data_IF_862174122107
#
_entry.id   IF_862174122107
#
_cell.length_a   1.000
_cell.length_b   1.000
_cell.length_c   1.000
_cell.angle_alpha   90.00
_cell.angle_beta   90.00
_cell.angle_gamma   90.00
#
_symmetry.space_group_name_H-M   'P 1'
#
loop_
_entity.id
_entity.type
_entity.pdbx_description
1 polymer ?
#
# COMPACT_ATOMS: atom_id res chain seq x y z
N UNK A 1 2.88 1.64 -19.34
CA UNK A 1 4.74 1.94 -18.99
C UNK A 1 4.89 0.65 -19.34
N UNK A 2 6.03 0.79 -20.02
CA UNK A 2 6.50 -0.39 -19.63
C UNK A 2 8.25 -0.27 -19.38
N UNK A 3 8.79 -1.15 -18.76
CA UNK A 3 10.13 -1.01 -18.48
C UNK A 3 10.47 -0.05 -17.72
N UNK A 4 9.86 0.22 -16.70
CA UNK A 4 9.76 1.15 -15.34
C UNK A 4 9.86 0.41 -14.20
N UNK A 5 11.27 1.43 -13.54
CA UNK A 5 11.88 1.10 -12.09
C UNK A 5 10.90 0.89 -11.22
N UNK A 6 9.84 2.75 -10.84
CA UNK A 6 9.03 2.71 -9.55
C UNK A 6 7.57 2.83 -10.56
N UNK A 7 6.30 2.19 -10.86
CA UNK A 7 5.60 2.99 -11.47
C UNK A 7 4.62 4.18 -11.05
N UNK A 8 4.57 4.25 -9.76
CA UNK A 8 3.87 5.86 -9.02
C UNK A 8 4.53 5.91 -7.71
N UNK A 9 5.32 7.16 -7.65
CA UNK A 9 6.16 7.88 -7.10
C UNK A 9 5.87 8.86 -6.08
N UNK A 10 5.04 9.13 -5.60
CA UNK A 10 4.65 10.30 -4.61
C UNK A 10 5.38 10.58 -3.38
N UNK A 11 6.14 11.68 -2.96
CA UNK A 11 7.05 11.52 -1.84
C UNK A 11 6.50 12.98 -1.41
N UNK A 12 6.41 13.24 -0.46
CA UNK A 12 6.59 14.44 0.36
C UNK A 12 7.22 14.60 1.86
N UNK A 13 8.64 15.21 1.15
CA UNK A 13 9.51 15.70 1.85
C UNK A 13 9.77 16.61 2.23
N UNK A 14 10.92 16.91 3.03
CA UNK A 14 11.05 18.53 3.61
C UNK A 14 12.83 18.74 3.12
N UNK A 15 12.49 19.31 2.10
CA UNK A 15 13.99 19.45 1.20
C UNK A 15 14.35 21.22 1.29
N UNK A 16 12.85 22.05 1.52
CA UNK A 16 12.39 23.47 0.88
C UNK A 16 13.03 23.23 -0.62
N UNK A 17 12.50 24.29 -1.23
CA UNK A 17 13.03 24.56 -2.65
C UNK A 17 13.05 26.22 -3.08
N UNK A 18 13.95 26.94 -3.71
CA UNK A 18 13.95 28.24 -4.01
C UNK A 18 13.88 28.91 -2.80
N UNK A 19 13.01 29.59 -2.72
CA UNK A 19 12.91 30.78 -1.45
C UNK A 19 13.22 29.86 0.20
N UNK A 20 12.74 28.86 0.08
CA UNK A 20 12.14 28.15 1.05
C UNK A 20 13.48 27.08 1.14
N UNK A 21 14.58 26.86 0.62
CA UNK A 21 15.78 26.48 1.33
C UNK A 21 16.61 27.13 2.02
N UNK A 22 16.34 27.31 3.19
CA UNK A 22 16.75 27.51 4.79
C UNK A 22 17.08 26.68 5.74
N UNK A 23 17.86 27.02 6.40
CA UNK A 23 18.35 25.54 7.89
C UNK A 23 17.20 24.73 8.22
N UNK A 24 15.86 25.12 8.01
CA UNK A 24 14.79 24.64 8.40
C UNK A 24 13.77 25.04 8.11
N UNK A 25 14.23 24.23 6.50
CA UNK A 25 12.64 24.22 5.99
C UNK A 25 11.39 23.73 6.59
N UNK A 26 10.25 24.18 6.49
CA UNK A 26 8.56 23.69 6.53
C UNK A 26 8.30 22.76 5.02
N UNK A 27 8.13 21.17 5.63
CA UNK A 27 7.85 20.65 4.39
C UNK A 27 6.15 21.52 3.68
N UNK A 28 6.42 21.51 2.25
CA UNK A 28 5.03 21.86 1.47
C UNK A 28 4.07 20.89 1.98
N UNK A 29 2.85 20.33 0.77
CA UNK A 29 1.78 20.09 0.73
C UNK A 29 2.02 19.32 -0.25
N UNK A 30 1.01 17.74 -0.43
CA UNK A 30 1.01 16.74 -1.38
C UNK A 30 -0.62 16.82 -1.71
N UNK A 31 -1.64 17.49 -2.47
CA UNK A 31 -3.21 17.05 -1.83
C UNK A 31 -3.45 17.04 -3.17
N UNK A 32 -4.46 16.21 -3.35
CA UNK A 32 -5.28 16.24 -4.47
C UNK A 32 -4.65 15.90 -6.03
N UNK A 33 -4.11 14.48 -5.78
CA UNK A 33 -3.80 13.64 -6.87
C UNK A 33 -4.76 13.12 -7.28
N UNK A 34 -5.05 13.33 -8.40
CA UNK A 34 -5.55 11.70 -9.32
C UNK A 34 -5.01 10.82 -9.96
N UNK A 35 -4.79 10.02 -9.89
CA UNK A 35 -3.78 8.87 -11.28
C UNK A 35 -5.11 8.13 -11.49
N UNK A 36 -5.39 7.94 -13.08
CA UNK A 36 -6.31 6.55 -13.29
C UNK A 36 -5.72 6.41 -14.66
N UNK A 37 -6.59 5.02 -15.38
CA UNK A 37 -6.21 4.49 -16.39
C UNK A 37 -4.47 4.12 -16.39
N UNK A 38 -3.84 2.91 -15.73
CA UNK A 38 -2.09 3.18 -15.89
C UNK A 38 -2.39 1.56 -16.14
N UNK A 39 -1.77 1.32 -17.25
CA UNK A 39 -1.03 0.07 -17.31
C UNK A 39 0.38 -0.26 -17.41
N UNK A 40 0.78 -0.89 -16.50
CA UNK A 40 2.45 -1.25 -16.18
C UNK A 40 2.67 -2.63 -16.34
N UNK A 41 4.05 -2.50 -17.18
CA UNK A 41 4.37 -3.91 -18.14
C UNK A 41 6.22 -4.05 -17.50
N UNK A 42 6.86 -5.00 -16.73
CA UNK A 42 7.50 -5.39 -16.24
C UNK A 42 8.74 -4.38 -15.30
N UNK A 43 7.32 -3.81 -13.70
CA UNK A 43 8.23 -3.03 -13.32
C UNK A 43 8.90 -4.05 -11.77
N UNK A 44 9.82 -3.41 -11.84
CA UNK A 44 11.02 -3.71 -10.55
C UNK A 44 11.02 -3.26 -8.96
N UNK A 45 10.54 -2.21 -8.96
CA UNK A 45 9.87 -2.03 -7.34
C UNK A 45 8.91 -1.49 -7.14
N UNK A 46 7.87 -1.72 -6.29
CA UNK A 46 6.64 -1.11 -5.83
C UNK A 46 6.67 0.14 -5.92
N UNK A 47 5.52 0.74 -6.30
CA UNK A 47 4.95 1.80 -5.92
C UNK A 47 5.08 2.48 -4.96
N UNK A 48 5.29 3.87 -4.67
CA UNK A 48 5.38 4.36 -3.30
C UNK A 48 4.44 6.11 -3.40
N UNK A 49 3.95 5.70 -2.12
CA UNK A 49 3.61 7.46 -1.74
C UNK A 49 3.46 7.47 -0.63
N UNK A 50 4.11 8.53 -0.55
CA UNK A 50 4.78 8.37 1.33
C UNK A 50 4.98 10.44 1.65
N UNK A 51 4.47 10.08 2.81
CA UNK A 51 5.44 11.70 3.85
C UNK A 51 6.34 11.22 4.36
N UNK A 52 6.96 12.57 5.36
CA UNK A 52 8.13 12.16 6.29
C UNK A 52 6.97 12.27 7.38
N UNK A 53 7.89 11.78 8.81
CA UNK A 53 6.71 11.52 9.76
C UNK A 53 6.36 12.89 10.31
N UNK A 54 5.06 12.82 10.91
CA UNK A 54 4.30 14.11 11.01
C UNK A 54 3.85 15.35 9.93
N UNK A 55 4.10 14.55 8.35
CA UNK A 55 3.01 15.29 7.45
C UNK A 55 1.99 13.93 6.82
N UNK A 56 1.11 14.49 6.26
CA UNK A 56 0.47 13.56 5.24
C UNK A 56 0.58 13.98 4.00
N UNK A 57 0.64 13.05 2.91
CA UNK A 57 0.24 13.28 1.75
C UNK A 57 -1.22 13.03 1.43
N UNK A 58 -2.07 13.50 0.92
CA UNK A 58 -3.53 13.81 1.18
C UNK A 58 -4.59 13.49 0.04
N UNK A 59 -5.55 13.23 0.25
CA UNK A 59 -6.84 13.43 -0.89
C UNK A 59 -5.99 12.98 -2.63
N UNK A 60 -5.49 11.12 -2.41
CA UNK A 60 -5.64 10.59 -3.30
C UNK A 60 -6.47 9.64 -3.89
N UNK A 61 -6.44 9.81 -5.12
CA UNK A 61 -7.69 8.99 -5.42
C UNK A 61 -6.57 8.12 -6.73
N UNK A 62 -6.40 6.47 -6.86
CA UNK A 62 -5.88 5.59 -8.02
C UNK A 62 -7.06 5.30 -8.49
N UNK A 63 -7.51 4.75 -9.81
CA UNK A 63 -8.18 4.00 -10.75
C UNK A 63 -8.14 3.64 -11.96
N UNK A 64 -8.65 2.11 -12.09
CA UNK A 64 -8.03 1.52 -13.04
C UNK A 64 -6.79 1.49 -13.81
N UNK A 65 -5.99 0.50 -12.19
CA UNK A 65 -4.49 0.27 -12.69
C UNK A 65 -4.26 -1.23 -12.63
N UNK A 66 -3.59 -1.40 -13.56
CA UNK A 66 -2.68 -2.71 -13.64
C UNK A 66 -1.49 -2.56 -13.56
N UNK A 67 -0.75 -3.21 -12.61
CA UNK A 67 0.13 -3.30 -12.58
C UNK A 67 1.20 -4.49 -12.45
N UNK A 68 2.28 -4.89 -13.66
CA UNK A 68 2.70 -6.47 -13.37
C UNK A 68 4.45 -6.09 -12.98
N UNK A 69 4.50 -6.88 -12.24
CA UNK A 69 5.55 -6.83 -11.06
C UNK A 69 6.72 -8.04 -11.07
N UNK A 70 7.44 -8.40 -11.16
CA UNK A 70 8.67 -8.96 -11.57
C UNK A 70 8.16 -10.24 -10.04
N UNK A 71 7.87 -10.18 -8.85
CA UNK A 71 7.85 -10.68 -8.28
C UNK A 71 9.51 -11.49 -7.29
N UNK A 72 9.36 -12.77 -6.82
CA UNK A 72 10.56 -13.11 -6.43
C UNK A 72 11.15 -12.70 -5.20
N UNK A 73 10.39 -11.92 -4.34
CA UNK A 73 11.07 -11.55 -3.08
C UNK A 73 10.26 -12.80 -1.88
N UNK A 74 11.74 -12.78 -0.85
CA UNK A 74 10.96 -13.66 0.19
C UNK A 74 10.59 -13.12 1.95
N UNK A 75 9.92 -13.88 2.73
CA UNK A 75 9.58 -13.32 3.93
C UNK A 75 10.70 -12.30 3.95
N UNK A 76 12.05 -12.57 4.06
CA UNK A 76 12.44 -11.42 5.03
C UNK A 76 12.73 -10.19 4.63
N UNK A 77 12.55 -9.74 3.33
CA UNK A 77 12.08 -8.91 2.66
C UNK A 77 10.95 -8.43 3.09
N UNK A 78 9.64 -8.87 3.49
CA UNK A 78 8.63 -8.51 3.26
C UNK A 78 8.58 -8.19 5.13
N UNK A 79 9.42 -8.36 5.73
CA UNK A 79 9.52 -8.04 7.29
C UNK A 79 10.38 -6.77 7.81
N UNK A 80 10.80 -6.54 6.50
CA UNK A 80 11.56 -5.18 6.66
C UNK A 80 11.22 -3.65 6.90
N UNK A 81 11.32 -2.90 7.74
CA UNK A 81 10.92 -1.59 8.10
C UNK A 81 12.09 -0.81 7.18
N UNK A 82 11.49 -0.15 6.62
CA UNK A 82 11.96 1.05 5.35
C UNK A 82 12.48 2.43 6.76
N UNK A 83 13.73 3.08 6.71
CA UNK A 83 13.88 3.81 7.14
C UNK A 83 13.20 5.22 6.76
N UNK A 84 13.08 6.25 7.15
CA UNK A 84 12.49 7.46 7.07
C UNK A 84 13.24 8.46 5.87
N UNK A 85 14.17 8.56 5.79
CA UNK A 85 14.91 8.93 5.23
C UNK A 85 14.89 10.34 4.42
N UNK A 86 14.28 10.69 5.55
CA UNK A 86 14.00 12.23 5.72
C UNK A 86 15.08 13.24 4.73
N UNK A 87 16.25 13.36 5.04
CA UNK A 87 17.11 14.41 4.46
C UNK A 87 18.05 13.69 3.04
N UNK A 88 17.05 12.13 2.24
CA UNK A 88 17.50 12.11 0.99
C UNK A 88 16.99 12.78 0.31
N UNK A 89 17.46 12.62 -1.61
CA UNK A 89 16.80 13.26 -2.53
C UNK A 89 15.69 12.05 -2.87
N UNK A 90 14.75 12.88 -3.08
CA UNK A 90 13.39 11.90 -3.62
C UNK A 90 13.97 11.24 -4.58
N UNK A 91 14.47 10.08 -4.27
CA UNK A 91 14.87 8.82 -5.68
C UNK A 91 13.51 7.95 -5.52
N UNK A 92 12.72 7.44 -6.59
CA UNK A 92 12.20 6.12 -6.53
C UNK A 92 12.79 5.03 -6.47
N UNK A 93 14.45 4.96 -6.51
CA UNK A 93 15.39 3.71 -5.77
C UNK A 93 15.36 4.18 -4.56
N UNK A 94 15.27 4.78 -3.66
CA UNK A 94 15.85 5.22 -2.29
C UNK A 94 15.63 4.21 -1.53
N UNK A 95 14.62 3.44 -1.72
CA UNK A 95 14.76 1.78 -0.62
C UNK A 95 14.88 0.89 -1.34
N UNK A 96 15.26 0.96 -2.85
CA UNK A 96 15.26 -0.47 -3.61
C UNK A 96 13.76 -1.48 -3.36
N UNK A 97 14.96 -2.29 -2.41
CA UNK A 97 13.81 -3.02 -1.45
C UNK A 97 12.47 -2.84 -0.94
N UNK A 98 11.44 -2.27 -1.08
CA UNK A 98 10.23 -2.13 -0.29
C UNK A 98 9.99 -3.55 0.21
N UNK A 99 9.18 -3.25 1.39
CA UNK A 99 8.49 -4.87 1.87
C UNK A 99 6.96 -4.90 1.02
N UNK A 100 6.98 -4.43 -0.05
CA UNK A 100 5.50 -4.24 -0.45
C UNK A 100 6.02 -5.08 -1.98
N UNK A 101 5.19 -5.75 -2.44
CA UNK A 101 5.05 -6.23 -4.03
C UNK A 101 4.89 -5.48 -5.03
N UNK A 102 3.53 -4.29 -4.79
CA UNK A 102 2.89 -3.54 -5.39
C UNK A 102 2.98 -2.08 -5.23
N UNK A 103 2.48 -2.00 -3.61
CA UNK A 103 1.84 -0.43 -3.26
C UNK A 103 2.56 -0.28 -1.85
N UNK A 104 3.14 0.74 -1.54
CA UNK A 104 3.47 1.12 -0.22
C UNK A 104 3.05 2.23 0.11
N UNK A 105 2.81 2.33 0.73
CA UNK A 105 1.52 3.59 1.46
C UNK A 105 2.36 3.90 2.76
N UNK A 106 2.70 5.37 3.28
CA UNK A 106 3.48 5.29 4.25
C UNK A 106 2.73 6.73 4.91
N UNK A 107 2.71 7.22 6.18
CA UNK A 107 2.10 8.61 6.41
C UNK A 107 1.18 9.33 5.19
N UNK A 108 -0.11 8.71 5.13
CA UNK A 108 -1.01 9.41 4.10
C UNK A 108 -2.72 9.22 4.85
N UNK A 109 -3.40 10.44 4.02
CA UNK A 109 -4.86 10.64 4.87
C UNK A 109 -5.50 10.78 3.79
N UNK A 110 -6.76 10.01 3.57
CA UNK A 110 -7.62 10.06 2.62
C UNK A 110 -7.21 9.66 1.60
N UNK A 111 -7.11 8.24 1.44
CA UNK A 111 -6.72 7.53 -0.18
C UNK A 111 -7.62 6.73 -0.66
N UNK A 112 -7.79 6.39 -1.83
CA UNK A 112 -8.96 5.50 -2.50
C UNK A 112 -8.17 4.72 -3.77
N UNK A 113 -8.20 3.68 -3.53
CA UNK A 113 -7.98 2.12 -5.17
C UNK A 113 -9.05 2.04 -5.01
N UNK A 114 -9.42 2.11 -6.59
CA UNK A 114 -10.53 1.33 -7.07
C UNK A 114 -10.25 0.71 -8.57
N UNK A 115 -11.01 -0.75 -8.43
CA UNK A 115 -10.01 -1.55 -9.65
C UNK A 115 -8.58 -1.29 -10.12
N UNK A 116 -8.21 -2.02 -9.08
CA UNK A 116 -6.37 -2.52 -9.43
C UNK A 116 -6.33 -4.01 -9.30
N UNK A 117 -5.74 -4.32 -10.31
CA UNK A 117 -4.92 -5.41 -10.59
C UNK A 117 -3.27 -5.31 -10.23
N UNK A 118 -2.97 -6.59 -9.59
CA UNK A 118 -1.80 -6.84 -9.26
C UNK A 118 -1.25 -8.02 -9.34
N UNK A 119 -0.29 -8.03 -10.77
CA UNK A 119 0.35 -9.38 -11.15
C UNK A 119 1.94 -9.25 -10.77
N UNK A 120 1.98 -10.56 -10.90
CA UNK A 120 3.42 -10.93 -10.38
C UNK A 120 4.10 -11.99 -11.33
N UNK A 121 4.86 -11.80 -12.26
CA UNK A 121 6.11 -12.86 -12.91
C UNK A 121 6.17 -13.66 -12.24
N UNK A 122 6.54 -14.20 -10.56
CA UNK A 122 6.66 -15.09 -10.07
C UNK A 122 6.22 -14.91 -8.62
N UNK A 123 6.12 -15.94 -7.58
CA UNK A 123 5.89 -16.47 -6.30
C UNK A 123 6.84 -14.87 -5.48
N UNK A 124 5.77 -14.20 -4.65
CA UNK A 124 6.34 -13.16 -3.87
C UNK A 124 5.70 -13.13 -2.29
N UNK A 125 6.69 -13.33 -1.78
CA UNK A 125 6.07 -13.54 0.06
C UNK A 125 5.75 -11.88 0.60
N UNK A 126 6.26 -10.85 -0.44
CA UNK A 126 5.35 -9.15 0.40
C UNK A 126 4.04 -9.37 0.13
N UNK A 127 3.11 -8.64 0.91
CA UNK A 127 1.83 -8.17 0.49
C UNK A 127 2.07 -7.55 -0.47
N UNK A 128 0.98 -7.30 -1.04
CA UNK A 128 0.80 -6.78 -2.59
C UNK A 128 0.62 -5.34 -1.79
N UNK A 129 0.00 -5.06 -0.46
CA UNK A 129 -0.53 -3.35 -0.27
C UNK A 129 0.14 -3.54 1.20
N UNK A 130 1.04 -2.67 1.70
CA UNK A 130 0.99 -2.08 2.88
C UNK A 130 0.80 -0.45 3.23
N UNK A 131 0.39 -0.71 4.09
CA UNK A 131 -0.82 0.67 4.46
C UNK A 131 0.26 1.05 6.03
N UNK A 132 1.03 2.33 6.36
CA UNK A 132 1.76 2.28 7.82
C UNK A 132 1.43 4.08 8.02
N UNK A 133 1.04 4.08 9.19
CA UNK A 133 0.31 5.37 9.35
C UNK A 133 -0.20 6.13 8.48
N UNK A 134 -1.57 4.91 8.19
CA UNK A 134 -2.60 6.16 6.97
C UNK A 134 -4.24 6.28 7.88
N UNK A 135 -4.59 7.41 6.99
CA UNK A 135 -6.01 7.08 7.70
C UNK A 135 -7.20 7.29 6.88
N UNK A 136 -8.30 7.10 6.97
CA UNK A 136 -9.13 7.25 5.74
C UNK A 136 -9.24 6.50 4.70
N UNK A 137 -8.52 4.93 4.55
CA UNK A 137 -7.66 4.30 3.72
C UNK A 137 -9.47 3.66 2.59
N UNK A 138 -9.55 3.43 1.74
CA UNK A 138 -10.19 2.58 0.78
C UNK A 138 -9.59 2.03 -0.28
N UNK A 139 -10.26 0.42 -0.30
CA UNK A 139 -9.81 -0.08 -1.60
C UNK A 139 -11.28 -1.00 -2.04
N UNK A 140 -11.47 -0.49 -3.69
CA UNK A 140 -12.79 -1.84 -3.82
C UNK A 140 -12.09 -1.96 -5.09
N UNK A 141 -12.38 -3.06 -5.18
CA UNK A 141 -11.83 -3.94 -6.51
C UNK A 141 -10.26 -4.24 -6.52
N UNK A 142 -9.74 -5.51 -5.98
CA UNK A 142 -8.28 -5.41 -6.04
C UNK A 142 -8.52 -6.98 -6.60
N UNK A 143 -7.71 -7.28 -7.51
CA UNK A 143 -7.61 -8.33 -8.33
C UNK A 143 -5.98 -8.78 -8.29
N UNK A 144 -5.43 -9.60 -7.84
CA UNK A 144 -4.25 -10.50 -7.90
C UNK A 144 -3.87 -11.75 -9.10
N UNK A 145 -3.04 -12.23 -9.31
CA UNK A 145 -2.83 -13.46 -9.38
C UNK A 145 -2.53 -14.86 -8.47
N UNK A 146 -2.39 -15.73 -9.03
CA UNK A 146 -1.75 -16.80 -7.96
C UNK A 146 -0.75 -16.91 -7.55
N UNK A 147 0.73 -16.06 -7.78
CA UNK A 147 1.49 -15.32 -7.05
C UNK A 147 1.65 -15.04 -5.76
N UNK A 148 1.25 -14.70 -5.37
CA UNK A 148 0.91 -14.14 -3.95
C UNK A 148 0.52 -15.19 -2.89
N UNK A 149 1.88 -15.03 -2.13
CA UNK A 149 2.33 -15.79 -0.51
C UNK A 149 2.81 -15.24 0.24
N UNK A 150 3.32 -15.73 1.23
CA UNK A 150 3.72 -14.98 2.63
C UNK A 150 2.96 -15.02 3.23
N UNK A 151 3.04 -13.92 4.48
CA UNK A 151 2.04 -13.97 5.40
C UNK A 151 0.44 -13.24 5.31
N UNK A 152 1.09 -12.39 4.51
CA UNK A 152 -0.59 -11.44 4.25
C UNK A 152 -0.40 -10.56 2.92
N UNK A 153 -2.09 -10.81 1.84
CA UNK A 153 -2.02 -9.80 1.07
C UNK A 153 -1.71 -8.62 0.90
N UNK A 154 -2.77 -7.92 2.07
CA UNK A 154 -2.74 -6.68 2.61
C UNK A 154 -1.91 -6.20 3.97
N UNK A 155 -1.01 -5.48 4.55
CA UNK A 155 -0.75 -5.05 5.84
C UNK A 155 -1.01 -4.36 5.96
N UNK A 156 -1.67 -3.49 7.28
CA UNK A 156 -2.18 -2.32 8.12
C UNK A 156 -1.25 -2.32 9.09
N UNK A 157 -0.20 -0.88 9.17
CA UNK A 157 0.16 -0.91 10.07
C UNK A 157 -0.55 0.52 11.06
N UNK A 158 -0.84 0.48 12.15
CA UNK A 158 -1.45 2.07 12.60
C UNK A 158 -2.37 2.42 11.68
N UNK A 159 -3.44 1.94 11.40
CA UNK A 159 -4.68 2.24 9.85
C UNK A 159 -5.75 2.74 10.83
N UNK A 160 -6.00 3.86 10.86
CA UNK A 160 -7.38 4.05 11.32
C UNK A 160 -8.51 4.73 9.87
N UNK A 161 -9.44 3.94 10.09
CA UNK A 161 -10.74 3.95 9.12
C UNK A 161 -10.62 3.82 7.86
N UNK A 162 -11.00 2.14 7.30
CA UNK A 162 -10.40 1.80 6.19
C UNK A 162 -11.63 0.61 5.94
N UNK A 163 -11.95 0.67 4.52
CA UNK A 163 -12.68 0.07 4.14
C UNK A 163 -12.18 -0.83 2.80
N UNK A 164 -12.33 -2.22 2.71
CA UNK A 164 -11.95 -2.84 2.08
C UNK A 164 -13.16 -3.51 1.76
N UNK A 165 -13.64 -3.71 0.00
CA UNK A 165 -14.48 -4.35 -0.54
C UNK A 165 -14.07 -4.90 -1.96
N UNK A 166 -14.91 -5.66 -2.58
CA UNK A 166 -14.36 -6.18 -3.63
C UNK A 166 -13.13 -7.10 -3.49
N UNK A 167 -12.46 -7.92 -2.98
CA UNK A 167 -11.16 -8.22 -3.25
C UNK A 167 -10.73 -9.51 -3.34
N UNK A 168 -10.31 -10.17 -4.63
CA UNK A 168 -10.16 -11.29 -5.16
C UNK A 168 -8.48 -11.77 -5.36
N UNK A 169 -7.62 -12.89 -4.03
CA UNK A 169 -6.27 -12.62 -4.03
C UNK A 169 -6.61 -13.92 -5.26
N UNK A 170 -5.93 -14.72 -5.84
CA UNK A 170 -5.96 -15.94 -6.43
C UNK A 170 -5.06 -16.76 -5.61
N UNK A 171 -3.45 -16.08 -5.31
CA UNK A 171 -2.55 -16.67 -4.06
C UNK A 171 -2.87 -17.38 -2.85
N UNK A 172 -1.88 -17.76 -2.55
CA UNK A 172 -2.10 -18.30 -1.32
C UNK A 172 -1.14 -18.05 -0.04
N UNK A 173 -1.38 -16.51 0.21
CA UNK A 173 -0.93 -16.22 1.45
C UNK A 173 -1.62 -16.59 2.34
N UNK A 174 -0.87 -16.82 3.68
CA UNK A 174 -1.38 -17.36 4.89
C UNK A 174 -2.68 -16.56 5.26
N UNK A 175 -2.62 -15.24 5.23
CA UNK A 175 -3.61 -14.41 5.32
C UNK A 175 -4.57 -13.68 4.62
N UNK A 176 -5.67 -13.31 4.52
CA UNK A 176 -5.63 -11.80 3.48
C UNK A 176 -5.08 -10.73 4.19
N UNK A 177 -5.31 -10.71 5.27
CA UNK A 177 -5.49 -9.25 6.37
C UNK A 177 -4.08 -9.68 7.17
N UNK A 178 -2.98 -8.33 7.34
CA UNK A 178 -2.46 -8.25 8.90
C UNK A 178 -2.20 -7.10 9.21
N UNK A 179 -2.78 -7.28 10.60
CA UNK A 179 -2.72 -6.18 11.45
C UNK A 179 -1.30 -5.95 12.39
N UNK A 180 -0.78 -4.84 12.10
CA UNK A 180 0.31 -5.11 12.97
C UNK A 180 -0.21 -3.36 13.83
N UNK A 181 0.66 -3.21 15.68
CA UNK A 181 0.35 -2.04 16.22
C UNK A 181 -0.69 -1.71 16.79
N UNK A 182 -1.06 -1.12 17.76
CA UNK A 182 -2.17 -0.31 18.58
C UNK A 182 -2.81 0.23 18.03
N UNK A 183 -2.32 0.98 17.08
CA UNK A 183 -3.27 2.32 15.97
C UNK A 183 -4.07 1.60 14.94
N UNK A 184 -4.30 0.42 14.81
CA UNK A 184 -5.45 -0.02 13.94
C UNK A 184 -7.05 0.24 14.46
N UNK A 185 -7.71 1.06 14.23
CA UNK A 185 -9.20 1.06 14.39
C UNK A 185 -10.02 1.34 12.83
N UNK A 186 -11.35 1.52 13.32
CA UNK A 186 -12.18 1.09 12.43
C UNK A 186 -11.95 0.11 10.89
N UNK A 187 -11.57 -0.43 10.86
CA UNK A 187 -11.50 -1.66 9.85
C UNK A 187 -12.96 -2.06 9.43
N UNK A 188 -13.31 -1.94 8.53
CA UNK A 188 -14.55 -2.36 7.84
C UNK A 188 -14.26 -3.19 6.01
N UNK A 189 -14.74 -4.25 6.05
CA UNK A 189 -14.41 -5.55 5.13
C UNK A 189 -16.03 -5.81 4.49
N UNK A 190 -16.34 -6.26 3.39
CA UNK A 190 -17.72 -6.34 3.32
C UNK A 190 -17.13 -7.09 1.05
N UNK A 191 -17.42 -7.80 0.97
CA UNK A 191 -17.49 -8.55 -0.32
C UNK A 191 -16.33 -9.55 -0.60
N UNK A 192 -15.75 -10.08 0.37
CA UNK A 192 -14.65 -11.08 0.27
C UNK A 192 -14.67 -12.31 0.28
N UNK A 193 -14.13 -12.70 -0.36
CA UNK A 193 -13.58 -14.67 -0.53
C UNK A 193 -13.67 -15.26 0.67
N UNK A 194 -14.74 -15.93 1.19
CA UNK A 194 -14.38 -16.64 2.76
C UNK A 194 -13.41 -17.18 2.66
N UNK A 195 -12.23 -17.49 1.56
CA UNK A 195 -11.12 -18.20 1.75
C UNK A 195 -9.92 -17.73 2.17
N UNK A 196 -10.28 -16.51 2.84
CA UNK A 196 -8.98 -15.81 3.19
C UNK A 196 -8.79 -15.20 4.36
N UNK A 197 -8.28 -16.41 5.35
CA UNK A 197 -8.39 -16.35 6.78
C UNK A 197 -7.04 -15.49 7.52
N UNK A 198 -7.90 -15.02 8.23
CA UNK A 198 -7.25 -13.92 9.23
C UNK A 198 -6.18 -14.36 9.91
N UNK A 199 -5.08 -13.24 10.11
CA UNK A 199 -4.45 -13.30 11.60
C UNK A 199 -4.59 -11.82 12.34
N UNK A 200 -5.33 -11.98 13.63
CA UNK A 200 -5.40 -10.89 14.33
C UNK A 200 -3.68 -11.15 15.53
N UNK A 201 -3.28 -10.51 15.56
CA UNK A 201 -2.49 -10.22 16.86
C UNK A 201 -2.28 -9.03 17.70
N UNK A 202 -3.50 -8.66 17.98
CA UNK A 202 -3.63 -7.10 18.61
C UNK A 202 -5.14 -5.94 18.82
N UNK A 203 -6.01 -6.34 17.67
CA UNK A 203 -6.95 -5.65 17.58
C UNK A 203 -8.66 -5.99 17.38
N UNK A 204 -9.46 -5.20 18.26
CA UNK A 204 -10.78 -5.66 17.92
C UNK A 204 -11.41 -5.31 16.84
N UNK A 205 -11.33 -6.13 15.87
CA UNK A 205 -12.05 -6.33 14.77
C UNK A 205 -13.49 -6.84 14.73
N UNK A 206 -14.28 -5.87 14.20
CA UNK A 206 -15.64 -5.82 14.35
C UNK A 206 -16.26 -6.58 13.06
N UNK A 207 -16.55 -7.90 13.39
CA UNK A 207 -16.67 -8.22 11.83
C UNK A 207 -18.34 -7.99 12.03
N UNK A 208 -18.55 -7.11 10.87
CA UNK A 208 -19.96 -6.46 10.33
C UNK A 208 -20.56 -7.43 9.66
N UNK A 209 -21.18 -8.96 10.59
CA UNK A 209 -21.72 -10.34 10.39
C UNK A 209 -23.27 -9.35 10.54
N UNK A 210 -23.49 -10.08 8.97
CA UNK A 210 -24.79 -9.66 8.22
C UNK A 210 -25.09 -10.91 7.20
N UNK A 211 -24.23 -11.89 6.65
CA UNK A 211 -24.79 -12.65 5.94
C UNK A 211 -26.52 -13.10 5.81
N UNK A 212 -26.55 -12.16 5.23
CA UNK A 212 -27.88 -12.83 4.81
C UNK A 212 -27.91 -13.61 3.16
N UNK A 213 -28.25 -14.50 2.88
CA UNK A 213 -28.71 -15.82 1.84
C UNK A 213 -29.86 -14.99 1.34
N UNK A 214 -30.06 -14.66 0.23
CA UNK A 214 -31.43 -14.70 -0.52
C UNK A 214 -31.06 -15.55 -1.91
#
# INVERSE_FOLDING_TARGET
MEDVRCPIFIRLANRGAGKQKTNNPTPGSIRNVVISNVTVRNAWYASSITAIPGSYVENVILSDIIVNMKGVADEKLAEKVPAEMIDSYPDAHMWKDLPASSFFVRHVKNIDFSNIKCNLDAIDARPLFIFDDAKDVRISGLVSDSNVSGNAAVRLSNVENAWFSDINIKGTPKYLFELRGAGNSGIHLSDIDPSGVFSDTSCNVVPQTSFIIH
#
